data_IF_233147482089
#
_entry.id   IF_233147482089
#
_cell.length_a   1.000
_cell.length_b   1.000
_cell.length_c   1.000
_cell.angle_alpha   90.00
_cell.angle_beta   90.00
_cell.angle_gamma   90.00
#
_symmetry.space_group_name_H-M   'P 1'
#
loop_
_entity.id
_entity.type
_entity.pdbx_description
1 polymer ?
#
# COMPACT_ATOMS: atom_id res chain seq x y z
N UNK A 1 -30.02 -31.05 1.96
CA UNK A 1 -29.78 -29.37 2.52
C UNK A 1 -31.30 -28.90 2.43
N UNK A 2 -31.64 -28.96 3.48
CA UNK A 2 -32.97 -28.14 3.58
C UNK A 2 -32.87 -27.12 3.35
N UNK A 3 -33.74 -26.30 2.55
CA UNK A 3 -33.99 -24.73 1.87
C UNK A 3 -34.40 -23.89 2.90
N UNK A 4 -33.10 -23.35 2.96
CA UNK A 4 -33.29 -22.14 3.97
C UNK A 4 -34.50 -20.93 3.70
N UNK A 5 -35.38 -20.49 4.67
CA UNK A 5 -36.18 -19.72 4.74
C UNK A 5 -35.81 -18.63 4.36
N UNK A 6 -37.05 -17.59 4.07
CA UNK A 6 -36.14 -15.61 3.60
C UNK A 6 -36.42 -15.46 5.12
N UNK A 7 -37.18 -15.79 6.22
CA UNK A 7 -37.06 -15.25 7.78
C UNK A 7 -35.50 -15.81 8.43
N UNK A 8 -34.92 -17.05 8.13
CA UNK A 8 -33.54 -17.46 8.34
C UNK A 8 -32.19 -16.54 7.60
N UNK A 9 -32.55 -16.56 6.41
CA UNK A 9 -31.70 -15.53 5.81
C UNK A 9 -31.34 -14.04 6.17
N UNK A 10 -32.97 -13.71 6.48
CA UNK A 10 -32.55 -12.03 6.82
C UNK A 10 -31.92 -12.14 7.95
N UNK A 11 -32.11 -13.04 8.93
CA UNK A 11 -31.58 -13.17 10.33
C UNK A 11 -30.21 -13.63 10.54
N UNK A 12 -29.83 -14.26 9.32
CA UNK A 12 -28.47 -14.54 9.15
C UNK A 12 -27.73 -13.33 8.48
N UNK A 13 -28.11 -12.97 7.50
CA UNK A 13 -27.87 -11.06 6.62
C UNK A 13 -27.73 -10.22 8.20
N UNK A 14 -28.80 -9.66 9.01
CA UNK A 14 -28.63 -9.41 10.01
C UNK A 14 -27.65 -9.28 11.19
N UNK A 15 -27.17 -10.59 11.25
CA UNK A 15 -26.47 -11.15 12.60
C UNK A 15 -24.66 -11.22 11.88
N UNK A 16 -24.48 -10.86 10.12
CA UNK A 16 -23.41 -10.98 9.61
C UNK A 16 -23.02 -9.39 9.67
N UNK A 17 -24.23 -8.65 9.44
CA UNK A 17 -24.33 -6.89 9.54
C UNK A 17 -23.76 -6.43 10.83
N UNK A 18 -24.11 -7.14 11.61
CA UNK A 18 -23.46 -6.55 13.24
C UNK A 18 -22.02 -7.08 13.40
N UNK A 19 -21.67 -8.47 12.34
CA UNK A 19 -20.21 -8.68 12.60
C UNK A 19 -19.68 -7.77 11.82
N UNK A 20 -19.81 -6.96 10.61
CA UNK A 20 -19.46 -5.72 10.23
C UNK A 20 -19.50 -4.56 10.84
N UNK A 21 -20.05 -4.45 11.85
CA UNK A 21 -20.04 -3.00 13.06
C UNK A 21 -18.37 -3.58 13.73
N UNK A 22 -17.91 -4.72 13.82
CA UNK A 22 -16.48 -4.99 14.27
C UNK A 22 -15.61 -4.57 13.43
N UNK A 23 -16.24 -4.14 12.16
CA UNK A 23 -14.83 -3.77 11.43
C UNK A 23 -15.09 -2.05 11.40
N UNK A 24 -16.20 -1.35 11.86
CA UNK A 24 -16.02 -0.02 12.18
C UNK A 24 -15.26 0.07 13.90
N UNK A 25 -14.96 -1.12 14.61
CA UNK A 25 -14.48 -1.09 15.53
C UNK A 25 -12.51 -0.63 14.83
N UNK A 26 -12.11 -1.49 13.38
CA UNK A 26 -11.24 -1.10 12.80
C UNK A 26 -10.62 0.46 12.62
N UNK A 27 -11.79 0.63 12.53
CA UNK A 27 -11.46 2.57 12.39
C UNK A 27 -11.16 3.31 13.80
N UNK A 28 -11.67 2.63 15.03
CA UNK A 28 -11.48 3.03 16.33
C UNK A 28 -9.89 2.77 16.70
N UNK A 29 -9.65 1.83 16.23
CA UNK A 29 -8.18 1.26 16.67
C UNK A 29 -7.22 1.65 15.66
N UNK A 30 -7.49 2.55 14.63
CA UNK A 30 -6.68 3.12 13.42
C UNK A 30 -7.03 4.72 13.68
N UNK A 31 -7.53 4.89 15.07
CA UNK A 31 -7.99 6.12 15.30
C UNK A 31 -7.36 7.17 14.92
N UNK A 32 -8.27 8.57 14.32
CA UNK A 32 -8.29 9.44 13.47
C UNK A 32 -7.12 10.67 13.96
N UNK A 33 -5.98 10.18 13.68
CA UNK A 33 -4.86 10.94 13.19
C UNK A 33 -4.85 10.74 11.78
N UNK A 34 -6.14 11.22 11.04
CA UNK A 34 -6.06 11.06 9.54
C UNK A 34 -5.34 13.10 9.63
N UNK A 35 -4.09 13.22 10.06
CA UNK A 35 -3.60 14.33 9.50
C UNK A 35 -3.66 14.34 8.26
N UNK A 36 -3.78 15.37 7.95
CA UNK A 36 -4.20 16.34 6.68
C UNK A 36 -2.49 17.10 6.32
N UNK A 37 -1.86 16.34 6.89
CA UNK A 37 -0.08 16.51 6.89
C UNK A 37 0.57 15.45 5.80
N UNK A 38 1.04 16.50 5.03
CA UNK A 38 2.11 15.41 4.33
C UNK A 38 3.31 15.19 5.10
N UNK A 39 3.37 14.20 5.93
CA UNK A 39 4.85 14.05 6.28
C UNK A 39 5.63 13.24 4.97
N UNK A 40 6.60 14.25 4.50
CA UNK A 40 7.42 13.90 3.25
C UNK A 40 8.79 13.86 3.99
N UNK A 41 8.42 12.59 4.47
CA UNK A 41 9.71 11.65 5.32
C UNK A 41 10.58 10.79 4.02
N UNK A 42 11.82 11.41 3.62
CA UNK A 42 12.63 10.74 2.54
C UNK A 42 13.65 9.68 3.34
N UNK A 43 13.66 8.65 2.65
CA UNK A 43 14.69 7.61 2.99
C UNK A 43 15.65 7.52 1.57
N UNK A 44 16.77 7.13 1.98
CA UNK A 44 18.27 7.04 0.70
C UNK A 44 17.64 5.70 0.15
N UNK A 45 17.39 5.61 -1.14
CA UNK A 45 17.58 4.82 -1.85
C UNK A 45 18.52 3.66 -1.84
N UNK A 46 19.13 2.52 -0.94
CA UNK A 46 19.92 1.47 -1.44
C UNK A 46 20.08 1.21 -2.91
N UNK A 47 19.54 0.84 -3.51
CA UNK A 47 19.31 0.46 -5.13
C UNK A 47 19.55 1.60 -6.02
N UNK A 48 21.13 2.60 -5.60
CA UNK A 48 21.17 3.59 -6.92
C UNK A 48 22.58 3.10 -7.04
N UNK A 49 23.06 3.97 -8.47
CA UNK A 49 24.62 4.13 -9.17
C UNK A 49 24.82 5.50 -9.12
N UNK A 50 25.36 5.90 -8.88
CA UNK A 50 26.31 7.13 -9.17
C UNK A 50 26.39 7.17 -11.06
N UNK A 51 26.09 8.08 -12.04
CA UNK A 51 26.56 7.90 -13.18
C UNK A 51 27.88 9.05 -13.10
N UNK A 52 27.64 10.48 -13.39
CA UNK A 52 28.57 11.33 -13.85
C UNK A 52 27.91 12.82 -13.09
N UNK A 53 28.54 13.41 -12.38
CA UNK A 53 28.77 14.79 -11.87
C UNK A 53 27.03 14.35 -10.72
N UNK A 54 25.92 15.12 -10.67
CA UNK A 54 25.25 14.81 -9.72
C UNK A 54 24.06 13.97 -10.52
N UNK A 55 24.40 13.56 -11.61
CA UNK A 55 23.00 12.38 -12.07
C UNK A 55 23.23 11.02 -11.11
N UNK A 56 22.10 10.15 -10.98
CA UNK A 56 22.05 9.05 -10.32
C UNK A 56 21.41 8.08 -10.89
N UNK A 57 21.68 6.80 -11.21
CA UNK A 57 20.86 5.80 -11.95
C UNK A 57 20.14 4.93 -10.55
N UNK A 58 18.86 4.79 -11.28
CA UNK A 58 17.91 3.71 -9.82
C UNK A 58 18.14 2.23 -10.39
N UNK A 59 17.91 1.63 -9.25
CA UNK A 59 18.56 0.33 -9.78
C UNK A 59 16.93 -0.46 -9.34
N UNK A 60 16.03 -0.02 -8.90
CA UNK A 60 15.01 -0.67 -8.14
C UNK A 60 13.80 -1.60 -9.02
N UNK A 61 13.76 -0.95 -10.28
CA UNK A 61 12.64 -1.52 -11.36
C UNK A 61 13.62 -1.64 -12.54
N UNK A 62 13.00 -2.37 -13.92
CA UNK A 62 13.32 -2.83 -14.99
C UNK A 62 13.58 -1.27 -15.80
N UNK A 63 12.90 -0.14 -15.58
CA UNK A 63 13.11 0.76 -16.09
C UNK A 63 14.42 1.53 -15.80
N UNK A 64 15.50 1.21 -14.88
CA UNK A 64 16.53 2.28 -14.75
C UNK A 64 17.19 3.54 -14.69
N UNK A 65 15.91 4.22 -14.53
CA UNK A 65 15.63 5.91 -14.82
C UNK A 65 16.90 6.14 -14.01
N UNK A 66 17.97 6.87 -15.09
CA UNK A 66 18.72 8.05 -14.82
C UNK A 66 18.16 9.42 -14.65
N UNK A 67 18.24 9.94 -13.53
CA UNK A 67 18.04 11.46 -13.35
C UNK A 67 18.90 12.49 -12.73
N UNK A 68 18.99 13.52 -13.20
CA UNK A 68 19.32 14.85 -13.06
C UNK A 68 18.86 15.17 -11.59
N UNK A 69 19.63 16.03 -10.89
CA UNK A 69 18.99 17.15 -9.87
C UNK A 69 17.49 17.47 -10.13
N UNK A 70 16.74 17.19 -8.92
CA UNK A 70 15.31 17.69 -9.24
C UNK A 70 14.41 16.74 -10.15
N UNK A 71 15.02 15.76 -10.42
CA UNK A 71 13.90 15.07 -11.52
C UNK A 71 13.59 13.80 -10.46
N UNK A 72 12.17 13.55 -10.58
CA UNK A 72 11.54 12.65 -10.00
C UNK A 72 11.08 11.28 -11.15
N UNK A 73 11.87 10.38 -10.72
CA UNK A 73 11.70 8.62 -11.80
C UNK A 73 10.31 8.32 -12.56
N UNK A 74 10.16 7.51 -13.03
CA UNK A 74 9.02 7.62 -13.56
C UNK A 74 7.66 6.85 -13.15
N UNK A 75 8.25 6.17 -11.82
CA UNK A 75 6.98 5.35 -11.13
C UNK A 75 6.63 6.70 -10.16
N UNK A 76 7.43 7.89 -10.45
CA UNK A 76 6.90 8.82 -8.97
C UNK A 76 7.23 8.87 -7.63
N UNK A 77 7.66 7.77 -7.47
CA UNK A 77 8.34 7.36 -6.46
C UNK A 77 9.34 7.89 -5.54
N UNK A 78 10.54 8.13 -6.72
CA UNK A 78 11.81 8.20 -6.74
C UNK A 78 12.54 9.75 -6.87
N UNK A 79 13.17 10.58 -5.92
CA UNK A 79 13.94 12.21 -6.79
C UNK A 79 15.28 11.90 -6.48
N UNK A 80 16.30 12.62 -7.38
CA UNK A 80 17.68 12.92 -7.06
C UNK A 80 17.44 13.90 -6.71
N UNK A 81 18.22 13.74 -5.28
CA UNK A 81 17.89 15.28 -4.31
C UNK A 81 19.80 15.61 -4.23
N UNK A 82 20.12 16.63 -5.43
CA UNK A 82 21.65 17.27 -5.02
C UNK A 82 22.64 16.15 -5.00
N UNK A 83 22.74 15.03 -6.29
CA UNK A 83 23.18 13.36 -6.38
C UNK A 83 23.00 12.62 -5.51
N UNK A 84 22.18 12.23 -4.90
CA UNK A 84 21.42 11.40 -3.71
C UNK A 84 20.25 10.99 -4.34
N UNK A 85 20.03 9.52 -4.66
CA UNK A 85 18.39 9.13 -4.65
C UNK A 85 17.53 8.67 -3.56
N UNK A 86 16.52 9.81 -3.38
CA UNK A 86 15.55 9.54 -1.89
C UNK A 86 14.09 9.19 -2.85
N UNK A 87 13.87 8.14 -1.99
CA UNK A 87 12.25 7.73 -2.43
C UNK A 87 11.14 8.41 -1.05
N UNK A 88 10.17 8.81 -1.68
CA UNK A 88 8.53 9.51 -1.07
C UNK A 88 7.63 8.41 -0.60
N UNK A 89 7.84 7.37 -1.02
CA UNK A 89 7.66 5.79 -0.64
C UNK A 89 7.83 5.23 0.25
N UNK A 90 7.79 6.27 1.56
CA UNK A 90 8.05 5.50 3.10
C UNK A 90 7.50 6.30 4.08
N UNK A 91 6.85 5.29 5.03
CA UNK A 91 5.99 5.16 6.21
C UNK A 91 4.57 5.94 5.68
N UNK A 92 4.10 5.93 4.79
CA UNK A 92 2.81 6.40 3.77
C UNK A 92 2.04 5.72 3.43
N UNK A 93 1.59 4.69 3.28
CA UNK A 93 0.74 4.07 2.45
C UNK A 93 -0.69 4.66 2.37
N UNK A 94 -0.80 5.08 0.95
CA UNK A 94 -2.70 5.87 0.65
C UNK A 94 -3.66 4.47 0.48
N UNK A 95 -2.89 3.29 0.34
CA UNK A 95 -4.13 2.58 0.72
C UNK A 95 -3.66 1.31 2.15
N UNK A 96 -4.88 1.34 2.85
CA UNK A 96 -4.63 -0.05 3.80
C UNK A 96 -6.32 -0.09 3.93
N UNK A 97 -6.25 -1.75 3.86
CA UNK A 97 -7.60 -2.54 4.46
C UNK A 97 -7.19 -3.87 4.77
N UNK A 98 -8.42 -4.24 5.64
CA UNK A 98 -8.27 -5.90 5.95
C UNK A 98 -9.17 -6.55 5.37
N UNK A 99 -9.05 -7.59 4.55
CA UNK A 99 -10.22 -8.60 3.60
C UNK A 99 -9.40 -9.86 3.71
N UNK A 100 -10.81 -10.64 3.59
CA UNK A 100 -10.65 -11.93 3.35
C UNK A 100 -9.51 -12.25 2.52
N UNK A 101 -8.55 -13.39 2.32
CA UNK A 101 -7.95 -13.45 1.19
C UNK A 101 -8.61 -13.96 0.19
N UNK A 102 -10.17 -14.15 -0.18
CA UNK A 102 -10.83 -14.48 -1.32
C UNK A 102 -11.00 -13.14 -2.20
N UNK A 103 -10.87 -11.80 -1.58
CA UNK A 103 -10.85 -11.14 -2.48
C UNK A 103 -9.37 -10.54 -3.38
N UNK A 104 -8.46 -10.96 -3.01
CA UNK A 104 -7.20 -11.49 -3.96
C UNK A 104 -6.92 -12.53 -5.03
N UNK A 105 -6.93 -12.64 -5.79
CA UNK A 105 -6.49 -13.28 -7.04
C UNK A 105 -5.54 -14.78 -6.61
N UNK A 106 -5.87 -15.15 -5.38
CA UNK A 106 -5.41 -16.54 -4.40
C UNK A 106 -5.68 -16.94 -3.44
N UNK A 107 -7.68 -16.79 -3.96
CA UNK A 107 -8.91 -17.21 -3.18
C UNK A 107 -8.16 -19.14 -2.54
N UNK A 108 -7.21 -20.05 -3.02
CA UNK A 108 -7.06 -21.06 -2.71
C UNK A 108 -5.41 -21.24 -1.71
N UNK A 109 -4.87 -19.96 -1.53
CA UNK A 109 -3.98 -19.86 -0.46
C UNK A 109 -4.88 -19.50 0.58
N UNK A 110 -4.22 -19.90 1.74
CA UNK A 110 -4.98 -20.21 3.18
C UNK A 110 -6.47 -19.61 3.40
N UNK A 111 -7.49 -20.37 2.65
CA UNK A 111 -8.59 -19.99 2.82
C UNK A 111 -9.09 -19.37 3.97
N UNK A 112 -10.22 -18.41 4.12
CA UNK A 112 -10.95 -17.91 5.12
C UNK A 112 -9.56 -17.16 5.66
N UNK A 113 -8.48 -17.10 5.46
CA UNK A 113 -7.43 -15.77 6.30
C UNK A 113 -7.84 -14.65 5.97
N UNK A 114 -7.47 -13.68 7.22
CA UNK A 114 -7.62 -12.32 6.77
C UNK A 114 -5.96 -11.69 6.43
N UNK A 115 -6.55 -10.51 5.68
CA UNK A 115 -5.17 -10.21 4.94
C UNK A 115 -4.40 -8.52 5.01
N UNK A 116 -3.90 -8.16 5.58
CA UNK A 116 -3.75 -6.46 5.72
C UNK A 116 -3.01 -6.07 4.21
N UNK A 117 -4.06 -5.90 3.47
CA UNK A 117 -3.84 -5.05 2.19
C UNK A 117 -3.31 -3.77 2.10
N UNK A 118 -1.83 -3.40 1.33
CA UNK A 118 -1.24 -2.20 1.76
C UNK A 118 -0.31 -1.91 0.04
N UNK A 119 -0.73 -0.50 0.16
CA UNK A 119 -0.23 0.09 -1.12
C UNK A 119 0.25 1.52 -0.79
N UNK A 120 1.51 2.03 -1.39
CA UNK A 120 1.74 2.97 -1.62
C UNK A 120 1.81 3.14 -2.91
N UNK A 121 1.56 5.35 -3.56
CA UNK A 121 0.82 5.83 -4.43
C UNK A 121 2.37 5.69 -5.08
N UNK A 122 1.71 5.85 -6.37
CA UNK A 122 3.06 5.19 -7.46
C UNK A 122 3.13 4.06 -8.17
N UNK A 123 3.52 4.15 -9.01
CA UNK A 123 3.44 2.35 -10.01
C UNK A 123 4.46 2.82 -11.30
N UNK A 124 5.75 1.54 -11.52
CA UNK A 124 6.45 1.87 -12.47
C UNK A 124 5.25 0.90 -13.87
N UNK A 125 4.17 0.07 -13.75
CA UNK A 125 3.43 -0.12 -14.69
C UNK A 125 2.20 0.92 -15.05
N UNK A 126 2.45 1.43 -16.49
CA UNK A 126 1.66 2.31 -16.73
C UNK A 126 0.07 1.43 -17.40
N UNK A 127 -0.56 0.51 -16.91
CA UNK A 127 -1.53 -0.47 -17.50
C UNK A 127 -3.08 0.39 -18.26
N UNK A 128 -3.18 0.35 -19.90
CA UNK A 128 -4.07 0.91 -20.25
C UNK A 128 -5.43 0.94 -19.08
N UNK A 129 -5.58 0.19 -18.74
CA UNK A 129 -6.72 -0.63 -18.01
C UNK A 129 -7.33 -0.54 -16.78
N UNK A 130 -6.21 0.18 -16.15
CA UNK A 130 -6.20 -0.15 -14.65
C UNK A 130 -6.79 0.61 -13.71
N UNK A 131 -8.09 -0.43 -13.06
CA UNK A 131 -8.74 0.01 -12.31
C UNK A 131 -8.10 0.83 -11.33
N UNK A 132 -6.72 1.10 -10.34
CA UNK A 132 -6.51 1.72 -9.36
C UNK A 132 -5.34 2.77 -10.23
N UNK A 133 -5.79 2.89 -10.77
CA UNK A 133 -5.09 4.42 -11.98
C UNK A 133 -5.38 5.63 -10.74
N UNK A 134 -6.04 5.46 -10.17
CA UNK A 134 -6.49 6.73 -9.30
C UNK A 134 -5.04 7.06 -8.05
N UNK A 135 -4.77 5.43 -7.61
CA UNK A 135 -3.67 5.25 -6.73
C UNK A 135 -2.53 5.26 -7.32
N UNK A 136 -2.44 4.04 -8.50
CA UNK A 136 -1.22 3.89 -9.10
C UNK A 136 -0.19 4.66 -9.80
N UNK A 137 -1.01 5.94 -10.78
CA UNK A 137 -0.83 6.99 -11.42
C UNK A 137 -0.43 8.20 -10.48
N UNK A 138 -0.46 8.46 -9.44
CA UNK A 138 -0.20 9.51 -8.50
C UNK A 138 0.71 9.34 -7.76
N UNK A 139 1.55 10.35 -7.52
CA UNK A 139 2.63 10.74 -6.55
C UNK A 139 2.11 10.03 -4.86
N UNK A 140 2.57 9.80 -4.31
CA UNK A 140 2.94 9.98 -2.64
C UNK A 140 2.32 11.37 -2.35
N UNK A 141 3.32 11.87 -2.71
CA UNK A 141 3.02 13.74 -2.22
C UNK A 141 1.82 14.23 -2.53
N UNK A 142 0.51 13.52 -3.50
CA UNK A 142 -0.67 13.97 -3.93
C UNK A 142 -1.29 13.14 -4.03
N UNK A 143 -1.77 12.64 -2.41
CA UNK A 143 -2.41 11.40 -2.22
C UNK A 143 -2.70 11.78 -0.40
N UNK A 144 -3.90 11.06 -0.10
CA UNK A 144 -4.13 11.23 1.01
C UNK A 144 -3.29 9.98 1.68
N UNK A 145 -2.63 10.11 2.79
CA UNK A 145 -1.88 8.92 3.29
C UNK A 145 -1.89 8.91 4.92
N UNK A 146 -1.66 7.48 5.18
CA UNK A 146 -1.98 7.33 6.73
C UNK A 146 -0.09 7.01 7.28
N UNK A 147 0.43 7.72 8.65
CA UNK A 147 1.07 6.86 8.78
C UNK A 147 1.28 5.68 9.18
N UNK A 148 1.98 4.97 8.26
CA UNK A 148 2.39 3.31 8.69
C UNK A 148 3.77 3.15 8.45
N UNK A 149 4.57 3.19 9.73
CA UNK A 149 5.61 1.93 9.50
C UNK A 149 5.65 0.45 9.25
N UNK A 150 6.92 -0.32 9.12
CA UNK A 150 6.46 -1.72 8.99
C UNK A 150 6.32 -2.12 10.52
N UNK A 151 6.93 -1.87 11.14
CA UNK A 151 7.37 -2.29 12.04
C UNK A 151 5.38 -1.81 13.20
N UNK A 152 4.71 -0.76 12.48
CA UNK A 152 3.56 -0.22 13.06
C UNK A 152 2.46 -1.20 12.32
N UNK A 153 2.65 -1.93 11.22
CA UNK A 153 2.22 -3.18 10.52
C UNK A 153 2.22 -4.54 11.23
N UNK A 154 3.49 -4.91 11.53
CA UNK A 154 3.54 -5.63 11.99
C UNK A 154 3.05 -5.91 13.22
N UNK A 155 2.62 -4.81 14.10
CA UNK A 155 2.09 -4.13 15.67
C UNK A 155 0.68 -4.90 15.40
N UNK A 156 0.26 -4.09 14.37
CA UNK A 156 -1.21 -4.39 13.63
C UNK A 156 -1.64 -5.99 13.46
N UNK A 157 -1.03 -6.45 12.81
CA UNK A 157 -1.25 -7.65 12.34
C UNK A 157 -1.33 -8.55 13.29
N UNK A 158 0.24 -8.49 14.14
CA UNK A 158 -0.45 -9.47 15.33
C UNK A 158 -1.31 -9.32 16.47
N UNK A 159 -2.34 -7.94 16.86
CA UNK A 159 -2.79 -7.36 17.23
C UNK A 159 -4.20 -8.03 16.84
N UNK A 160 -4.67 -8.16 15.32
CA UNK A 160 -5.93 -8.40 15.23
C UNK A 160 -6.07 -9.92 14.77
N UNK A 161 -4.62 -10.53 14.86
CA UNK A 161 -4.23 -11.79 14.33
C UNK A 161 -4.64 -12.22 13.02
N UNK A 162 -3.87 -11.21 12.03
CA UNK A 162 -3.80 -10.99 10.80
C UNK A 162 -2.45 -11.92 10.01
N UNK A 163 -2.49 -12.73 9.27
CA UNK A 163 -1.80 -13.61 8.99
C UNK A 163 -1.05 -13.46 7.99
N UNK A 164 -1.46 -12.36 7.12
CA UNK A 164 -0.69 -12.40 5.57
C UNK A 164 -0.80 -10.72 5.58
N UNK A 165 -0.13 -10.48 4.57
CA UNK A 165 0.63 -8.94 4.18
C UNK A 165 0.12 -9.00 2.30
N UNK A 166 -0.61 -8.67 1.77
CA UNK A 166 -1.12 -8.12 0.36
C UNK A 166 -0.49 -6.84 0.11
N UNK A 167 0.88 -6.60 -0.74
CA UNK A 167 0.41 -5.49 -1.38
C UNK A 167 -0.05 -5.36 -2.93
N UNK A 168 -0.83 -4.69 -2.92
CA UNK A 168 -1.65 -4.53 -3.87
C UNK A 168 -2.26 -2.88 -4.26
N UNK A 169 -2.91 -2.87 -5.14
CA UNK A 169 -3.56 -1.37 -5.77
C UNK A 169 -2.30 -0.89 -6.78
N UNK A 170 -1.00 -0.88 -6.14
CA UNK A 170 0.24 -0.21 -6.75
C UNK A 170 1.35 -1.39 -6.89
N UNK A 171 2.07 -1.55 -7.53
CA UNK A 171 3.24 -2.36 -7.80
C UNK A 171 4.41 -2.60 -6.64
N UNK A 172 4.48 -3.36 -5.53
CA UNK A 172 5.35 -3.05 -4.72
C UNK A 172 6.93 -2.57 -4.95
N UNK A 173 7.40 -3.34 -6.18
CA UNK A 173 8.49 -3.18 -5.84
C UNK A 173 8.88 -1.34 -5.69
N UNK A 174 8.20 -1.07 -6.36
CA UNK A 174 8.40 0.89 -6.54
C UNK A 174 8.41 1.44 -4.85
N UNK A 175 7.91 0.88 -3.95
CA UNK A 175 8.25 1.35 -2.62
C UNK A 175 8.74 0.01 -1.58
N UNK A 176 9.53 -0.42 -2.45
CA UNK A 176 10.87 -1.19 -1.63
C UNK A 176 11.71 -0.83 -0.01
N UNK A 177 11.85 0.09 -0.12
CA UNK A 177 12.42 0.68 0.99
C UNK A 177 11.41 0.54 1.99
N UNK A 178 10.41 0.68 1.82
CA UNK A 178 9.08 0.16 3.10
C UNK A 178 9.08 -1.61 3.10
N UNK A 179 9.17 -2.21 2.48
CA UNK A 179 9.27 -3.61 2.57
C UNK A 179 10.54 -4.18 3.24
N UNK A 180 11.79 -3.45 3.22
CA UNK A 180 12.88 -3.73 3.43
C UNK A 180 13.16 -3.32 5.33
#
# INVERSE_FOLDING_TARGET
MEAMTRREFLRRAAETGLATAGLSLLFEVLGPEVAEAAIYRRRPVRFAKKVSGKRVQCLVCPFRCVLRPGEISQCLTKQNINGRLMTHAWDNPSIISVDPIEKMPLYHYLPGATTLTLGIGGCNLHCLYCQNWQESQRSPAKQRTVELSPNGAVKAMKKEDIKIVAFSYTEPVVFLEWIE
#
